data_IF_494453061756
#
_entry.id   IF_494453061756
#
_cell.length_a   1.000
_cell.length_b   1.000
_cell.length_c   1.000
_cell.angle_alpha   90.00
_cell.angle_beta   90.00
_cell.angle_gamma   90.00
#
_symmetry.space_group_name_H-M   'P 1'
#
loop_
_entity.id
_entity.type
_entity.pdbx_description
1 polymer ?
#
# COMPACT_ATOMS: atom_id res chain seq x y z
N UNK A 1 40.65 -47.38 -12.64
CA UNK A 1 38.95 -46.99 -12.43
C UNK A 1 39.56 -45.50 -12.39
N UNK A 2 38.83 -45.07 -13.13
CA UNK A 2 38.97 -43.66 -13.02
C UNK A 2 37.51 -42.55 -12.37
N UNK A 3 37.78 -42.03 -11.26
CA UNK A 3 36.22 -41.83 -10.71
C UNK A 3 36.00 -40.08 -11.83
N UNK A 4 34.39 -40.30 -11.76
CA UNK A 4 33.83 -40.10 -12.40
C UNK A 4 33.04 -38.46 -11.51
N UNK A 5 34.29 -36.93 -11.78
CA UNK A 5 33.78 -36.16 -10.67
C UNK A 5 32.15 -35.13 -11.18
N UNK A 6 31.36 -35.49 -11.35
CA UNK A 6 29.98 -35.14 -11.08
C UNK A 6 29.72 -33.51 -10.89
N UNK A 7 30.24 -32.61 -12.07
CA UNK A 7 29.49 -31.61 -12.04
C UNK A 7 28.67 -31.07 -11.52
N UNK A 8 28.27 -30.64 -10.27
CA UNK A 8 26.83 -30.05 -9.63
C UNK A 8 27.03 -28.47 -10.25
N UNK A 9 25.80 -29.04 -11.69
CA UNK A 9 25.39 -27.56 -12.34
C UNK A 9 24.51 -26.67 -11.84
N UNK A 10 24.44 -25.53 -10.81
CA UNK A 10 23.89 -24.77 -9.91
C UNK A 10 23.13 -23.91 -11.02
N UNK A 11 22.35 -24.49 -11.44
CA UNK A 11 21.02 -23.07 -12.29
C UNK A 11 20.55 -21.80 -11.47
N UNK A 12 20.67 -20.98 -11.77
CA UNK A 12 19.95 -19.64 -11.12
C UNK A 12 18.60 -19.53 -11.01
N UNK A 13 17.99 -19.78 -10.41
CA UNK A 13 16.64 -19.95 -10.40
C UNK A 13 16.63 -18.10 -11.15
N UNK A 14 15.70 -18.69 -12.72
CA UNK A 14 15.42 -17.43 -12.80
C UNK A 14 14.29 -16.17 -12.31
N UNK A 15 14.43 -15.40 -11.68
CA UNK A 15 13.73 -14.52 -10.76
C UNK A 15 12.50 -14.74 -12.05
N UNK A 16 11.38 -15.15 -12.26
CA UNK A 16 10.07 -15.00 -12.92
C UNK A 16 9.73 -13.63 -13.09
N UNK A 17 10.42 -12.71 -13.46
CA UNK A 17 9.53 -11.29 -13.56
C UNK A 17 8.19 -11.63 -14.40
N UNK A 18 7.34 -11.72 -13.56
CA UNK A 18 5.89 -11.98 -13.77
C UNK A 18 5.45 -11.07 -14.29
N UNK A 19 5.85 -10.61 -15.92
CA UNK A 19 4.74 -10.16 -17.02
C UNK A 19 3.55 -10.46 -16.56
N UNK A 20 2.47 -9.07 -15.74
CA UNK A 20 1.39 -9.75 -15.71
C UNK A 20 0.58 -9.75 -17.30
N UNK A 21 0.24 -10.84 -17.25
CA UNK A 21 -0.88 -10.39 -18.83
C UNK A 21 -1.89 -10.22 -18.27
N UNK A 22 -2.31 -8.90 -19.23
CA UNK A 22 -2.86 -8.16 -19.48
C UNK A 22 -3.69 -8.88 -20.94
N UNK A 23 -5.35 -9.37 -20.55
CA UNK A 23 -5.99 -9.74 -21.48
C UNK A 23 -5.74 -8.52 -22.54
N UNK A 24 -5.49 -8.35 -23.76
CA UNK A 24 -5.72 -7.79 -24.81
C UNK A 24 -4.45 -6.87 -24.76
N UNK A 25 -3.37 -6.52 -25.89
CA UNK A 25 -2.46 -5.62 -26.33
C UNK A 25 -2.53 -4.51 -25.94
N UNK A 26 -2.94 -3.91 -24.54
CA UNK A 26 -2.66 -2.36 -24.63
C UNK A 26 -2.25 -2.13 -22.77
N UNK A 27 -1.32 -1.38 -22.08
CA UNK A 27 -0.83 -1.51 -20.95
C UNK A 27 -1.98 -0.83 -20.02
N UNK A 28 -2.33 -1.49 -19.67
CA UNK A 28 -3.87 -1.41 -18.41
C UNK A 28 -5.26 -0.43 -19.43
N UNK A 29 -6.37 -1.27 -19.25
CA UNK A 29 -6.99 -0.02 -20.12
C UNK A 29 -7.28 1.35 -18.98
N UNK A 30 -7.84 2.44 -19.70
CA UNK A 30 -8.01 3.27 -18.74
C UNK A 30 -8.53 3.46 -17.57
N UNK A 31 -9.39 2.35 -17.01
CA UNK A 31 -10.53 2.63 -16.26
C UNK A 31 -9.40 1.28 -15.19
N UNK A 32 -9.00 0.85 -15.73
CA UNK A 32 -8.22 -0.26 -14.42
C UNK A 32 -6.78 0.47 -13.82
N UNK A 33 -6.29 1.44 -14.49
CA UNK A 33 -5.50 2.47 -14.51
C UNK A 33 -5.94 3.49 -13.07
N UNK A 34 -7.30 3.97 -13.11
CA UNK A 34 -7.70 4.90 -12.74
C UNK A 34 -8.10 4.45 -11.15
N UNK A 35 -8.73 2.92 -11.07
CA UNK A 35 -9.44 2.29 -10.63
C UNK A 35 -8.14 2.02 -9.40
N UNK A 36 -7.03 1.39 -9.70
CA UNK A 36 -5.26 1.12 -9.22
C UNK A 36 -5.11 1.80 -8.54
N UNK A 37 -5.27 3.25 -8.98
CA UNK A 37 -4.79 4.35 -8.81
C UNK A 37 -5.24 4.97 -7.25
N UNK A 38 -6.74 5.20 -7.20
CA UNK A 38 -7.39 5.49 -6.24
C UNK A 38 -7.16 4.66 -5.39
N UNK A 39 -7.06 3.24 -5.55
CA UNK A 39 -7.14 2.26 -4.58
C UNK A 39 -5.70 2.65 -3.74
N UNK A 40 -4.72 3.48 -3.89
CA UNK A 40 -3.50 3.53 -2.63
C UNK A 40 -4.01 5.02 -1.46
N UNK A 41 -5.13 5.97 -2.81
CA UNK A 41 -6.00 6.52 -1.34
C UNK A 41 -6.75 6.07 -0.11
N UNK A 42 -7.12 4.59 -0.26
CA UNK A 42 -7.62 4.14 1.21
C UNK A 42 -6.44 3.46 2.34
N UNK A 43 -5.67 3.30 2.16
CA UNK A 43 -4.65 3.52 3.18
C UNK A 43 -3.84 4.83 3.92
N UNK A 44 -3.85 5.64 2.67
CA UNK A 44 -3.74 7.02 2.86
C UNK A 44 -4.63 7.75 4.03
N UNK A 45 -5.72 7.45 3.34
CA UNK A 45 -7.07 8.27 4.12
C UNK A 45 -7.21 7.47 6.04
N UNK A 46 -6.65 5.92 5.57
CA UNK A 46 -7.01 5.52 7.10
C UNK A 46 -5.94 6.01 8.00
N UNK A 47 -4.84 5.86 7.43
CA UNK A 47 -3.69 6.67 8.16
C UNK A 47 -3.20 7.86 8.49
N UNK A 48 -4.18 8.78 7.67
CA UNK A 48 -4.11 10.25 8.10
C UNK A 48 -3.92 10.75 9.50
N UNK A 49 -4.25 9.94 10.45
CA UNK A 49 -4.03 10.26 11.98
C UNK A 49 -2.19 10.18 12.20
N UNK A 50 -1.81 9.55 11.45
CA UNK A 50 -0.24 9.73 12.11
C UNK A 50 0.54 11.10 11.26
N UNK A 51 -0.25 11.34 10.64
CA UNK A 51 0.25 12.96 10.12
C UNK A 51 0.54 13.59 10.79
N UNK A 52 -0.53 13.68 12.17
CA UNK A 52 -0.43 15.02 13.02
C UNK A 52 0.49 16.17 13.55
N UNK A 53 1.52 15.11 13.61
CA UNK A 53 3.07 16.00 13.77
C UNK A 53 3.48 16.59 12.58
N UNK A 54 3.82 15.98 11.06
CA UNK A 54 3.88 16.52 10.09
C UNK A 54 3.50 17.45 9.22
N UNK A 55 2.01 17.21 9.21
CA UNK A 55 1.55 18.18 8.74
C UNK A 55 1.05 19.50 9.76
N UNK A 56 1.14 19.37 10.91
CA UNK A 56 1.36 20.83 11.76
C UNK A 56 2.33 21.60 11.69
N UNK A 57 3.36 21.00 11.33
CA UNK A 57 4.87 21.43 11.69
C UNK A 57 5.42 21.74 9.98
N UNK A 58 5.12 21.32 8.94
CA UNK A 58 5.03 21.35 7.57
C UNK A 58 4.19 21.75 6.93
N UNK A 59 3.88 23.26 6.53
CA UNK A 59 2.98 23.87 5.81
C UNK A 59 3.03 23.17 3.93
N UNK A 60 4.16 22.90 3.52
CA UNK A 60 3.65 22.18 2.13
C UNK A 60 2.95 20.71 2.09
N UNK A 61 3.14 20.04 3.36
CA UNK A 61 2.18 18.66 3.77
C UNK A 61 0.69 19.38 3.86
N UNK A 62 0.52 20.30 4.49
CA UNK A 62 -0.71 20.93 4.97
C UNK A 62 -1.61 21.24 3.66
N UNK A 63 -0.63 21.79 2.55
CA UNK A 63 -1.16 22.45 1.03
C UNK A 63 -1.34 21.25 0.33
N UNK A 64 -1.24 20.01 0.42
CA UNK A 64 -1.21 18.83 -0.13
C UNK A 64 -2.82 17.82 0.31
N UNK A 65 -2.65 18.12 1.76
CA UNK A 65 -3.71 17.53 2.60
C UNK A 65 -4.94 18.37 2.46
N UNK A 66 -5.00 19.73 2.37
CA UNK A 66 -6.15 20.42 2.62
C UNK A 66 -7.24 19.83 1.22
N UNK A 67 -6.91 20.20 0.30
CA UNK A 67 -7.88 19.73 -0.90
C UNK A 67 -8.73 18.29 -0.61
N UNK A 68 -8.01 17.53 0.15
CA UNK A 68 -8.42 15.90 0.29
C UNK A 68 -9.65 15.93 1.69
N UNK A 69 -9.27 16.50 2.39
CA UNK A 69 -10.01 16.94 3.71
C UNK A 69 -11.41 16.82 3.37
N UNK A 70 -12.29 17.30 2.37
CA UNK A 70 -13.46 16.65 2.86
C UNK A 70 -13.79 15.35 2.09
N UNK A 71 -13.09 14.55 1.41
CA UNK A 71 -12.78 13.22 1.16
C UNK A 71 -12.79 12.32 2.32
N UNK A 72 -11.57 13.04 3.06
CA UNK A 72 -11.27 12.47 4.27
C UNK A 72 -12.26 11.99 5.74
N UNK A 73 -12.81 13.59 5.51
CA UNK A 73 -14.41 13.30 6.01
C UNK A 73 -14.91 12.37 6.05
N UNK A 74 -15.53 12.30 4.73
CA UNK A 74 -16.48 11.22 4.63
C UNK A 74 -15.97 9.62 4.23
N UNK A 75 -14.58 9.79 4.20
CA UNK A 75 -14.29 8.23 4.64
C UNK A 75 -14.08 8.38 5.76
N UNK A 76 -14.08 8.87 6.91
CA UNK A 76 -14.01 8.64 8.61
C UNK A 76 -15.56 8.75 9.05
N UNK A 77 -16.31 9.41 8.18
CA UNK A 77 -17.47 9.12 8.60
C UNK A 77 -18.37 8.19 8.93
N UNK A 78 -18.05 7.10 8.01
CA UNK A 78 -18.54 5.55 7.81
C UNK A 78 -18.36 5.13 9.32
N UNK A 79 -18.98 4.53 10.43
CA UNK A 79 -18.90 3.71 11.38
C UNK A 79 -17.88 2.90 11.40
N UNK A 80 -17.42 2.31 10.39
CA UNK A 80 -16.84 1.17 9.68
C UNK A 80 -15.08 1.44 9.63
N UNK A 81 -14.75 0.95 11.23
CA UNK A 81 -13.60 0.51 11.07
C UNK A 81 -12.85 0.37 9.93
N UNK A 82 -11.14 0.86 10.04
CA UNK A 82 -10.49 0.43 8.47
C UNK A 82 -10.29 -0.86 8.79
N UNK A 83 -10.89 -2.23 9.62
CA UNK A 83 -11.44 -3.41 9.57
C UNK A 83 -12.21 -3.67 8.02
N UNK A 84 -13.40 -2.71 8.21
CA UNK A 84 -14.89 -3.65 7.27
C UNK A 84 -14.43 -3.04 6.03
N UNK A 85 -13.78 -2.16 5.73
CA UNK A 85 -13.02 -1.36 4.54
C UNK A 85 -12.19 -2.48 3.68
N UNK A 86 -11.33 -2.76 4.60
CA UNK A 86 -10.13 -3.65 4.05
C UNK A 86 -11.12 -5.33 3.76
N UNK A 87 -11.89 -5.53 4.39
CA UNK A 87 -12.98 -6.85 3.64
C UNK A 87 -13.89 -6.79 2.74
N UNK A 88 -14.36 -5.56 2.56
CA UNK A 88 -15.06 -4.88 1.47
C UNK A 88 -14.16 -4.98 0.03
N UNK A 89 -13.14 -4.19 0.18
CA UNK A 89 -12.04 -4.11 -1.15
C UNK A 89 -11.17 -5.20 -1.36
N UNK A 90 -11.46 -6.01 -0.45
CA UNK A 90 -10.90 -7.47 -0.26
C UNK A 90 -11.95 -8.82 -1.31
N UNK A 91 -13.01 -8.49 -0.66
CA UNK A 91 -14.09 -9.12 -1.50
C UNK A 91 -14.92 -8.71 -2.76
N UNK A 92 -14.87 -7.19 -2.70
CA UNK A 92 -15.08 -6.70 -4.16
C UNK A 92 -14.16 -6.58 -5.39
N UNK A 93 -13.08 -6.68 -4.81
CA UNK A 93 -12.00 -6.17 -6.19
C UNK A 93 -11.12 -7.14 -6.22
N UNK A 94 -10.44 -7.56 -4.66
CA UNK A 94 -9.31 -8.27 -4.93
C UNK A 94 -10.21 -9.96 -5.41
N UNK A 95 -10.65 -10.61 -4.93
CA UNK A 95 -11.62 -12.30 -5.42
C UNK A 95 -12.35 -11.82 -6.44
N UNK A 96 -13.00 -10.85 -7.27
CA UNK A 96 -13.90 -10.30 -7.75
C UNK A 96 -13.24 -10.92 -9.47
N UNK A 97 -12.95 -12.04 -9.89
CA UNK A 97 -12.33 -12.13 -11.72
C UNK A 97 -12.80 -11.59 -12.32
N UNK A 98 -13.85 -10.70 -12.43
CA UNK A 98 -14.22 -9.63 -13.62
C UNK A 98 -13.03 -8.30 -13.63
N UNK A 99 -12.69 -8.04 -12.63
CA UNK A 99 -11.32 -7.48 -12.55
C UNK A 99 -9.82 -7.65 -13.02
N UNK A 100 -9.48 -7.12 -13.89
CA UNK A 100 -8.29 -7.43 -14.33
C UNK A 100 -7.02 -7.56 -12.46
N UNK A 101 -6.55 -8.91 -13.54
CA UNK A 101 -4.61 -9.42 -12.36
C UNK A 101 -4.36 -7.90 -12.11
N UNK A 102 -4.15 -6.64 -12.78
CA UNK A 102 -3.57 -5.53 -12.64
C UNK A 102 -4.26 -5.01 -11.76
N UNK A 103 -5.64 -4.65 -11.82
CA UNK A 103 -6.47 -3.72 -10.45
C UNK A 103 -6.54 -4.43 -8.93
N UNK A 104 -6.36 -5.95 -9.20
CA UNK A 104 -6.61 -6.97 -8.23
C UNK A 104 -5.07 -6.94 -7.29
N UNK A 105 -4.12 -6.81 -8.06
CA UNK A 105 -2.64 -6.55 -7.25
C UNK A 105 -2.35 -5.53 -6.98
N UNK A 106 -2.54 -4.04 -7.46
CA UNK A 106 -2.67 -2.80 -6.68
C UNK A 106 -3.62 -2.60 -5.16
N UNK A 107 -4.70 -2.94 -5.65
CA UNK A 107 -5.92 -3.21 -4.57
C UNK A 107 -5.49 -4.23 -3.52
N UNK A 108 -4.57 -5.65 -4.16
CA UNK A 108 -3.87 -5.93 -2.69
C UNK A 108 -2.75 -5.68 -2.24
N UNK A 109 -2.09 -4.44 -2.75
CA UNK A 109 -1.29 -4.11 -2.36
C UNK A 109 -1.44 -2.81 -1.11
N UNK A 110 -2.85 -2.10 -0.99
CA UNK A 110 -3.35 -1.28 -0.74
C UNK A 110 -3.68 -1.51 0.56
N UNK A 111 -4.23 -2.61 0.60
CA UNK A 111 -4.47 -3.36 1.46
C UNK A 111 -4.02 -3.62 2.06
N UNK A 112 -2.53 -4.52 1.78
CA UNK A 112 -1.45 -4.94 2.85
C UNK A 112 -0.99 -3.48 3.61
N UNK A 113 -1.19 -2.55 2.99
CA UNK A 113 -0.39 -1.02 3.82
C UNK A 113 -1.46 -0.82 4.65
N UNK A 114 -2.31 -1.03 4.61
CA UNK A 114 -3.53 -0.68 5.82
C UNK A 114 -3.81 -1.85 6.46
N UNK A 115 -3.59 -2.92 6.52
CA UNK A 115 -2.98 -3.81 7.66
C UNK A 115 -1.87 -3.78 8.76
N UNK A 116 -0.81 -3.34 7.70
CA UNK A 116 0.19 -2.75 8.56
C UNK A 116 0.46 -1.73 9.59
N UNK A 117 -0.98 -0.76 9.14
CA UNK A 117 -1.60 0.31 10.04
C UNK A 117 -1.70 -0.59 11.15
N UNK A 118 -2.16 -1.81 11.96
CA UNK A 118 -2.45 -2.12 12.91
C UNK A 118 -1.25 -2.12 13.90
N UNK A 119 -0.22 -2.04 13.28
CA UNK A 119 0.73 -2.17 13.91
C UNK A 119 1.45 -1.13 14.84
N UNK A 120 1.32 0.40 14.12
CA UNK A 120 1.21 1.41 14.66
C UNK A 120 0.00 1.46 15.76
N UNK A 121 -1.06 1.55 15.28
CA UNK A 121 -2.46 1.66 15.81
C UNK A 121 -2.25 0.73 17.49
N UNK A 122 -1.67 -0.09 17.49
CA UNK A 122 -1.67 -1.66 18.88
C UNK A 122 -0.40 -1.20 19.71
N UNK A 123 0.30 -0.49 19.43
CA UNK A 123 1.63 0.32 19.68
C UNK A 123 0.98 1.58 20.39
N UNK A 124 0.62 2.61 19.80
CA UNK A 124 0.03 3.60 20.35
C UNK A 124 -1.09 3.59 21.03
N UNK A 125 -1.76 2.78 21.40
CA UNK A 125 -2.84 2.45 22.07
C UNK A 125 -2.49 1.70 23.70
N UNK A 126 -1.51 0.83 23.12
CA UNK A 126 -0.42 0.22 24.54
C UNK A 126 0.46 1.16 24.79
N UNK A 127 1.14 2.19 24.62
CA UNK A 127 2.21 2.96 25.27
C UNK A 127 1.68 4.66 24.59
N UNK A 128 0.61 5.69 25.66
CA UNK A 128 0.64 6.64 25.17
C UNK A 128 1.54 7.29 26.11
N UNK A 129 2.90 7.63 26.04
CA UNK A 129 3.85 9.14 26.70
C UNK A 129 2.87 10.25 26.36
N UNK A 130 2.86 10.99 27.92
CA UNK A 130 2.50 12.62 27.52
C UNK A 130 3.57 13.10 27.29
N UNK A 131 5.17 12.63 27.48
CA UNK A 131 5.76 13.63 27.93
C UNK A 131 7.25 13.47 27.59
N UNK A 132 8.27 14.00 27.36
CA UNK A 132 9.83 13.45 27.46
C UNK A 132 9.91 12.86 26.35
N UNK A 133 10.71 11.89 26.47
CA UNK A 133 11.83 11.12 25.05
C UNK A 133 10.93 10.06 24.70
N UNK A 134 9.87 9.33 25.41
CA UNK A 134 8.46 8.76 24.97
C UNK A 134 8.04 9.57 24.07
N UNK A 135 7.07 10.65 24.05
CA UNK A 135 6.46 11.52 22.79
C UNK A 135 7.49 11.71 22.06
N UNK A 136 8.58 12.09 22.01
CA UNK A 136 9.33 12.12 20.93
C UNK A 136 9.48 10.95 20.03
N UNK A 137 9.85 9.48 20.41
CA UNK A 137 9.30 8.28 19.97
C UNK A 137 8.35 8.10 19.38
N UNK A 138 7.31 8.34 19.84
CA UNK A 138 5.82 8.29 18.95
C UNK A 138 5.56 9.64 18.15
N UNK A 139 5.93 10.80 18.09
CA UNK A 139 6.49 11.82 16.90
C UNK A 139 6.91 11.21 15.41
N UNK A 140 8.19 10.72 16.63
CA UNK A 140 8.91 9.94 15.29
C UNK A 140 8.48 8.67 14.43
N UNK A 141 7.38 7.94 14.94
CA UNK A 141 7.00 6.66 14.69
C UNK A 141 5.91 7.54 13.64
N UNK A 142 4.88 7.73 14.30
CA UNK A 142 3.51 8.87 13.54
C UNK A 142 4.39 9.53 12.13
N UNK A 143 5.06 9.99 12.42
CA UNK A 143 5.91 10.97 11.27
C UNK A 143 6.39 9.73 10.33
N UNK A 144 7.07 8.73 10.26
CA UNK A 144 7.57 7.73 9.63
C UNK A 144 6.72 6.64 8.91
N UNK A 145 5.45 6.55 9.70
CA UNK A 145 4.24 5.97 9.09
C UNK A 145 3.69 6.96 7.85
N UNK A 146 3.13 8.21 8.25
CA UNK A 146 2.36 8.95 7.90
C UNK A 146 3.60 9.50 6.27
N UNK A 147 4.98 8.85 6.66
CA UNK A 147 5.82 9.73 5.49
C UNK A 147 5.57 8.30 3.97
N UNK A 148 5.62 6.97 4.66
CA UNK A 148 5.84 6.06 4.04
C UNK A 148 4.07 5.85 3.44
N UNK A 149 3.20 5.84 3.82
CA UNK A 149 1.89 5.84 3.66
C UNK A 149 1.91 7.15 2.55
N UNK A 150 2.53 8.56 2.22
CA UNK A 150 2.22 9.47 1.49
C UNK A 150 3.35 9.16 0.25
N UNK A 151 4.32 9.23 0.34
CA UNK A 151 5.36 8.02 -0.64
C UNK A 151 4.51 6.65 -1.34
N UNK A 152 3.64 6.25 -0.80
CA UNK A 152 3.49 4.79 -1.44
C UNK A 152 1.73 6.03 -2.19
N UNK A 153 0.90 6.90 -1.71
CA UNK A 153 0.19 7.20 -2.35
C UNK A 153 0.79 8.03 -3.31
N UNK A 154 1.98 8.88 -3.51
CA UNK A 154 2.31 9.37 -4.84
C UNK A 154 3.26 8.39 -5.75
N UNK A 155 3.62 7.42 -5.36
CA UNK A 155 4.65 6.22 -6.28
C UNK A 155 3.06 5.77 -6.76
N UNK A 156 2.18 4.61 -5.77
CA UNK A 156 1.53 3.91 -6.46
C UNK A 156 0.17 4.63 -7.51
N UNK A 157 0.01 6.10 -7.07
CA UNK A 157 -0.59 6.52 -8.12
C UNK A 157 -0.66 6.95 -9.08
N UNK A 158 0.49 7.15 -9.34
CA UNK A 158 1.43 8.08 -10.48
C UNK A 158 1.96 6.79 -11.41
N UNK A 159 1.96 5.46 -10.87
CA UNK A 159 2.68 5.00 -11.61
C UNK A 159 1.52 4.16 -11.93
N UNK A 160 0.91 4.18 -11.16
CA UNK A 160 -1.06 3.48 -12.10
C UNK A 160 -1.48 4.65 -12.97
N UNK A 161 -1.25 5.93 -12.63
CA UNK A 161 -1.53 7.30 -13.90
C UNK A 161 -0.96 6.62 -15.35
N UNK A 162 0.66 5.91 -15.19
CA UNK A 162 1.48 6.23 -16.15
C UNK A 162 1.08 4.64 -16.76
N UNK A 163 0.35 3.63 -16.46
CA UNK A 163 0.03 2.75 -16.93
C UNK A 163 1.33 1.33 -16.13
N UNK A 164 1.88 1.85 -15.39
CA UNK A 164 3.05 0.89 -14.88
C UNK A 164 2.16 -0.05 -13.24
N UNK A 165 3.36 -0.79 -13.39
CA UNK A 165 2.69 -1.49 -12.07
C UNK A 165 3.65 -1.28 -10.86
N UNK A 166 3.32 -0.56 -9.93
CA UNK A 166 3.97 -0.05 -8.84
C UNK A 166 4.12 -1.48 -7.82
N UNK A 167 5.71 -1.73 -7.38
CA UNK A 167 5.47 -2.29 -6.43
C UNK A 167 6.79 -2.09 -5.59
N UNK A 168 5.89 -1.89 -4.31
CA UNK A 168 5.85 -1.32 -2.97
C UNK A 168 6.73 -2.38 -2.24
N UNK A 169 7.95 -2.05 -1.89
CA UNK A 169 9.08 -2.94 -0.85
C UNK A 169 7.84 -3.98 0.65
N UNK A 170 8.49 -5.18 0.44
CA UNK A 170 7.70 -5.33 1.68
C UNK A 170 6.20 -6.05 0.94
N UNK A 171 5.41 -5.11 0.41
CA UNK A 171 4.04 -5.31 0.59
C UNK A 171 3.48 -6.03 -1.26
N UNK A 172 4.17 -5.74 -2.22
CA UNK A 172 4.32 -6.36 -3.42
C UNK A 172 4.74 -7.76 -2.96
N UNK A 173 5.23 -8.56 -2.55
CA UNK A 173 5.76 -10.08 -2.02
C UNK A 173 4.77 -10.55 -1.47
N UNK A 174 3.73 -10.07 -0.38
CA UNK A 174 2.49 -10.03 0.31
C UNK A 174 1.52 -9.93 -0.89
N UNK A 175 1.35 -8.70 -2.06
CA UNK A 175 0.15 -9.17 -2.74
C UNK A 175 0.36 -9.89 -3.79
N UNK A 176 1.59 -10.57 -4.11
CA UNK A 176 1.62 -11.37 -4.90
C UNK A 176 0.82 -12.72 -4.67
N UNK A 177 1.62 -13.27 -3.66
CA UNK A 177 1.12 -14.51 -3.13
C UNK A 177 -0.34 -14.29 -2.84
N UNK A 178 -1.28 -13.72 -2.98
CA UNK A 178 -2.87 -13.63 -3.12
C UNK A 178 -3.42 -12.99 -3.77
N UNK A 179 -2.61 -12.98 -5.00
CA UNK A 179 -3.40 -12.91 -6.59
C UNK A 179 -2.80 -13.49 -7.63
N UNK A 180 -2.41 -14.42 -7.01
CA UNK A 180 -1.92 -15.92 -7.59
C UNK A 180 -3.47 -16.74 -8.37
#
# INVERSE_FOLDING_TARGET
LPLSKSSIEFKPKLSRRFAAQSKGSDPADAGDRIISAVAYFYPFFDGIQYGKYVIAQFPPFQAVVQPLIPAIRVFKSFPLNGFLVFVTMYFLVVRNGNFSRYVRFNAMQAIVLDVLLILPDVLERSFNPSDGIGLGMVMSLDSTVFLFLFVSLIYGSSCCFLGQIPRLPLVAEAADRQVL
#
